data_IF_506801304695
#
_entry.id   IF_506801304695
#
_cell.length_a   1.000
_cell.length_b   1.000
_cell.length_c   1.000
_cell.angle_alpha   90.00
_cell.angle_beta   90.00
_cell.angle_gamma   90.00
#
_symmetry.space_group_name_H-M   'P 1'
#
loop_
_entity.id
_entity.type
_entity.pdbx_description
1 polymer ?
#
# COMPACT_ATOMS: atom_id res chain seq x y z
N UNK A 1 -24.22 -8.85 -9.20
CA UNK A 1 -22.97 -10.22 -8.08
C UNK A 1 -22.03 -10.46 -9.28
N UNK A 2 -22.38 -10.56 -10.69
CA UNK A 2 -21.38 -11.24 -11.56
C UNK A 2 -20.33 -10.33 -11.67
N UNK A 3 -20.24 -9.02 -11.64
CA UNK A 3 -19.45 -7.99 -11.77
C UNK A 3 -18.20 -8.25 -10.45
N UNK A 4 -18.71 -8.67 -9.80
CA UNK A 4 -17.29 -9.22 -8.32
C UNK A 4 -16.85 -10.06 -8.52
N UNK A 5 -17.63 -10.92 -8.84
CA UNK A 5 -16.85 -12.20 -9.67
C UNK A 5 -15.67 -11.95 -10.26
N UNK A 6 -15.76 -11.56 -11.51
CA UNK A 6 -15.21 -11.57 -12.77
C UNK A 6 -14.09 -9.74 -12.22
N UNK A 7 -14.17 -9.74 -11.46
CA UNK A 7 -13.20 -8.63 -10.68
C UNK A 7 -11.88 -8.89 -9.85
N UNK A 8 -12.39 -10.13 -9.18
CA UNK A 8 -11.41 -11.06 -7.88
C UNK A 8 -9.99 -11.25 -8.34
N UNK A 9 -9.90 -12.10 -9.85
CA UNK A 9 -8.74 -12.48 -10.04
C UNK A 9 -8.09 -11.47 -10.62
N UNK A 10 -8.46 -10.31 -11.56
CA UNK A 10 -7.70 -9.30 -11.68
C UNK A 10 -7.15 -8.68 -11.06
N UNK A 11 -8.14 -8.31 -9.45
CA UNK A 11 -7.66 -7.80 -8.09
C UNK A 11 -6.82 -8.01 -7.64
N UNK A 12 -6.57 -9.69 -7.63
CA UNK A 12 -5.43 -10.41 -7.08
C UNK A 12 -4.35 -9.87 -7.59
N UNK A 13 -4.06 -9.91 -8.95
CA UNK A 13 -3.23 -10.35 -10.13
C UNK A 13 -2.32 -8.63 -10.14
N UNK A 14 -3.06 -7.70 -10.43
CA UNK A 14 -2.98 -6.33 -10.72
C UNK A 14 -2.32 -5.75 -8.94
N UNK A 15 -2.99 -6.20 -8.14
CA UNK A 15 -2.90 -6.15 -6.80
C UNK A 15 -1.56 -6.41 -5.92
N UNK A 16 -1.07 -7.73 -6.39
CA UNK A 16 0.32 -8.17 -5.85
C UNK A 16 0.71 -7.46 -7.16
N UNK A 17 1.32 -7.60 -8.45
CA UNK A 17 2.06 -7.00 -9.12
C UNK A 17 2.61 -5.38 -8.86
N UNK A 18 1.24 -4.94 -8.58
CA UNK A 18 1.54 -3.65 -8.24
C UNK A 18 2.36 -2.89 -6.85
N UNK A 19 1.86 -4.15 -5.63
CA UNK A 19 2.85 -3.90 -4.61
C UNK A 19 3.91 -4.57 -4.77
N UNK A 20 4.64 -5.72 -5.41
CA UNK A 20 5.85 -5.80 -5.87
C UNK A 20 6.94 -4.76 -6.66
N UNK A 21 5.43 -4.25 -7.86
CA UNK A 21 6.98 -2.61 -8.18
C UNK A 21 6.92 -1.48 -7.23
N UNK A 22 6.20 -1.29 -5.93
CA UNK A 22 6.63 -1.04 -5.42
C UNK A 22 7.68 -1.33 -4.38
N UNK A 23 7.48 -2.57 -3.81
CA UNK A 23 8.59 -3.27 -3.18
C UNK A 23 9.97 -3.18 -3.71
N UNK A 24 9.96 -3.16 -5.03
CA UNK A 24 11.27 -3.49 -6.14
C UNK A 24 11.88 -1.57 -6.02
N UNK A 25 10.66 -0.56 -5.89
CA UNK A 25 11.17 0.45 -5.84
C UNK A 25 11.97 0.74 -4.61
N UNK A 26 11.15 0.43 -3.09
CA UNK A 26 12.00 0.53 -1.82
C UNK A 26 13.47 -0.20 -2.10
N UNK A 27 13.34 -1.04 -2.59
CA UNK A 27 14.43 -2.19 -2.42
C UNK A 27 16.05 -1.46 -3.41
N UNK A 28 15.32 -0.60 -4.21
CA UNK A 28 16.34 0.01 -5.37
C UNK A 28 16.57 1.23 -4.52
N UNK A 29 15.60 2.07 -3.68
CA UNK A 29 16.27 3.09 -3.21
C UNK A 29 16.71 2.35 -1.45
N UNK A 30 16.62 1.53 -1.38
CA UNK A 30 17.48 1.18 -0.14
C UNK A 30 18.91 1.14 -0.82
N UNK A 31 19.29 0.34 -1.69
CA UNK A 31 20.61 -0.29 -2.00
C UNK A 31 21.39 0.82 -2.66
N UNK A 32 20.76 2.05 -3.08
CA UNK A 32 21.17 2.93 -4.48
C UNK A 32 21.38 4.23 -3.77
N UNK A 33 20.87 5.02 -2.86
CA UNK A 33 20.32 6.04 -1.75
C UNK A 33 20.54 5.94 -0.58
N UNK A 34 20.66 4.60 0.06
CA UNK A 34 20.49 4.48 1.17
C UNK A 34 19.50 4.57 1.88
N UNK A 35 18.16 5.01 1.54
CA UNK A 35 16.75 5.29 2.11
C UNK A 35 16.37 4.10 1.90
N UNK A 36 15.79 3.70 3.70
CA UNK A 36 15.34 2.75 4.45
C UNK A 36 13.77 3.22 3.47
N UNK A 37 13.09 1.74 3.51
CA UNK A 37 11.48 1.54 3.74
C UNK A 37 10.91 1.51 4.51
N UNK A 38 9.85 1.56 4.44
CA UNK A 38 8.96 0.98 5.57
C UNK A 38 8.80 -0.32 6.31
N UNK A 39 9.39 -0.14 7.38
CA UNK A 39 9.49 -1.67 8.23
C UNK A 39 7.94 -2.45 8.05
N UNK A 40 7.83 -3.21 7.52
CA UNK A 40 6.66 -3.80 7.89
C UNK A 40 6.09 -4.70 8.78
N UNK A 41 7.48 -4.94 9.93
CA UNK A 41 7.34 -5.86 10.99
C UNK A 41 6.18 -4.37 12.13
N UNK A 42 6.36 -3.58 11.65
CA UNK A 42 5.50 -2.32 12.39
C UNK A 42 4.23 -2.37 12.29
N UNK A 43 3.91 -2.46 10.75
CA UNK A 43 2.58 -2.89 10.58
C UNK A 43 1.43 -4.29 11.05
N UNK A 44 2.39 -5.17 11.09
CA UNK A 44 2.57 -6.79 11.75
C UNK A 44 2.23 -6.83 13.41
N UNK A 45 3.15 -6.08 14.19
CA UNK A 45 2.89 -5.29 15.01
C UNK A 45 1.50 -4.76 15.72
N UNK A 46 1.06 -3.36 14.53
CA UNK A 46 0.00 -2.47 14.77
C UNK A 46 -1.07 -3.23 14.56
N UNK A 47 -0.84 -4.36 13.95
CA UNK A 47 -2.38 -5.46 13.31
C UNK A 47 -2.40 -6.34 14.69
N UNK A 48 -1.52 -7.11 15.39
CA UNK A 48 -1.59 -7.60 16.64
C UNK A 48 -1.81 -7.28 17.89
N UNK A 49 -1.65 -6.08 17.87
CA UNK A 49 -1.83 -4.96 19.13
C UNK A 49 -3.77 -4.92 18.82
N UNK A 50 -4.05 -4.33 17.75
CA UNK A 50 -5.33 -3.97 17.16
C UNK A 50 -6.09 -4.97 17.28
N UNK A 51 -5.80 -6.39 17.48
CA UNK A 51 -6.56 -7.84 17.73
C UNK A 51 -6.50 -7.84 19.65
N UNK A 52 -5.88 -6.78 20.63
CA UNK A 52 -6.08 -7.12 21.59
C UNK A 52 -6.38 -5.68 22.16
N UNK A 53 -6.97 -4.80 21.39
CA UNK A 53 -8.01 -3.96 21.88
C UNK A 53 -7.26 -2.09 21.79
N UNK A 54 -6.15 -2.58 20.96
CA UNK A 54 -4.80 -1.16 21.13
C UNK A 54 -5.13 -0.97 19.97
N UNK A 55 -5.37 0.24 19.55
CA UNK A 55 -5.49 0.98 17.82
C UNK A 55 -4.48 1.54 17.76
N UNK A 56 -4.13 2.49 18.91
CA UNK A 56 -3.24 3.51 18.95
C UNK A 56 -1.76 3.29 19.57
N UNK A 57 -0.68 3.85 19.20
CA UNK A 57 0.28 3.82 19.90
C UNK A 57 0.98 5.50 19.84
N UNK A 58 1.89 5.28 20.67
CA UNK A 58 2.83 6.55 21.25
C UNK A 58 3.79 6.52 19.74
N UNK A 59 4.45 5.45 20.08
CA UNK A 59 5.10 5.28 18.85
C UNK A 59 5.18 3.65 18.37
N UNK A 60 4.60 3.30 17.35
CA UNK A 60 4.99 1.95 17.31
C UNK A 60 5.90 1.69 17.66
N UNK A 61 7.10 1.66 17.20
CA UNK A 61 8.75 1.51 17.20
C UNK A 61 8.95 0.89 18.41
N UNK A 62 8.32 1.41 20.08
CA UNK A 62 8.50 1.26 20.73
C UNK A 62 7.10 0.35 21.76
N UNK A 63 6.30 -0.06 20.95
CA UNK A 63 5.44 -1.39 21.09
C UNK A 63 6.51 -2.41 21.53
N UNK A 64 5.51 -2.99 22.54
CA UNK A 64 5.74 -4.42 22.35
C UNK A 64 6.04 -5.63 21.38
N UNK A 65 7.29 -5.90 20.58
CA UNK A 65 7.16 -6.96 19.57
C UNK A 65 6.35 -7.87 19.46
N UNK A 66 5.71 -8.38 18.49
CA UNK A 66 4.52 -9.92 18.64
C UNK A 66 5.50 -10.78 17.80
N UNK A 67 5.28 -12.33 18.58
CA UNK A 67 5.66 -13.04 17.39
C UNK A 67 5.11 -13.23 15.83
N UNK A 68 5.92 -13.08 15.28
CA UNK A 68 5.46 -13.35 13.59
C UNK A 68 4.93 -11.95 13.13
N UNK A 69 5.37 -10.50 13.94
CA UNK A 69 4.87 -8.97 13.31
C UNK A 69 5.57 -9.07 11.97
N UNK A 70 6.32 -9.51 11.42
CA UNK A 70 7.19 -9.50 9.68
C UNK A 70 6.20 -10.37 8.64
N UNK A 71 5.70 -11.51 9.16
CA UNK A 71 4.83 -12.11 8.67
C UNK A 71 3.27 -11.53 7.97
N UNK A 72 3.22 -10.89 9.54
CA UNK A 72 1.65 -10.67 9.13
C UNK A 72 1.91 -8.95 8.72
N UNK A 73 3.04 -8.71 8.49
CA UNK A 73 3.05 -7.14 8.23
C UNK A 73 3.46 -7.15 6.90
N UNK A 74 3.96 -8.31 6.78
CA UNK A 74 4.25 -8.35 4.52
C UNK A 74 2.97 -8.92 4.36
N UNK A 75 2.02 -9.98 4.66
CA UNK A 75 0.53 -10.34 4.28
C UNK A 75 -0.26 -9.26 4.32
N UNK A 76 -0.57 -8.59 5.36
CA UNK A 76 -1.58 -7.57 5.39
C UNK A 76 -0.97 -6.28 4.42
N UNK A 77 -0.06 -5.87 4.05
CA UNK A 77 0.80 -5.19 2.71
C UNK A 77 0.36 -5.59 1.12
N UNK A 78 0.29 -6.89 1.17
CA UNK A 78 0.05 -7.46 -0.14
C UNK A 78 -1.15 -7.42 -0.12
N UNK A 79 -2.25 -7.46 0.76
CA UNK A 79 -3.67 -7.68 0.96
C UNK A 79 -4.38 -6.25 0.83
N UNK A 80 -3.67 -5.18 1.55
CA UNK A 80 -3.98 -3.85 0.95
C UNK A 80 -3.93 -3.55 -0.28
N UNK A 81 -2.45 -4.00 -1.13
CA UNK A 81 -2.68 -3.76 -2.07
C UNK A 81 -3.46 -4.42 -3.09
N UNK A 82 -4.19 -5.75 -3.34
CA UNK A 82 -5.40 -6.65 -3.60
C UNK A 82 -6.35 -5.38 -3.11
N UNK A 83 -6.97 -5.33 -1.98
CA UNK A 83 -7.93 -3.95 -1.87
C UNK A 83 -7.91 -3.48 -2.34
N UNK A 84 -7.16 -2.32 -2.42
CA UNK A 84 -6.64 -1.52 -3.29
C UNK A 84 -7.00 -1.52 -4.81
N UNK A 85 -6.70 -2.52 -5.46
CA UNK A 85 -6.59 -2.74 -6.57
C UNK A 85 -8.46 -3.60 -7.24
N UNK A 86 -8.99 -3.78 -6.45
CA UNK A 86 -10.30 -4.11 -6.19
C UNK A 86 -10.86 -2.93 -6.02
N UNK A 87 -10.60 -1.87 -5.73
CA UNK A 87 -11.48 -0.44 -5.00
C UNK A 87 -11.09 0.44 -6.34
N UNK A 88 -10.09 0.18 -6.83
CA UNK A 88 -10.05 1.06 -8.08
C UNK A 88 -11.06 0.03 -9.24
N UNK A 89 -11.07 -1.10 -10.02
CA UNK A 89 -11.30 -2.03 -10.54
C UNK A 89 -13.08 -1.49 -10.05
N UNK A 90 -13.97 -1.67 -9.37
CA UNK A 90 -15.17 -1.58 -8.89
C UNK A 90 -15.37 -0.07 -9.10
N UNK A 91 -14.25 1.01 -8.59
CA UNK A 91 -14.69 2.72 -9.49
C UNK A 91 -14.88 2.55 -10.22
N UNK A 92 -13.83 2.04 -11.48
CA UNK A 92 -13.40 2.77 -12.63
C UNK A 92 -13.96 1.95 -14.05
N UNK A 93 -15.24 0.67 -13.45
CA UNK A 93 -15.61 -0.92 -13.70
C UNK A 93 -14.12 -1.69 -14.96
N UNK A 94 -14.83 -2.44 -15.57
CA UNK A 94 -14.26 -3.30 -16.78
C UNK A 94 -13.59 -2.74 -17.97
N UNK A 95 -14.15 -1.06 -18.57
CA UNK A 95 -13.52 -0.62 -19.18
C UNK A 95 -12.03 -0.31 -18.96
N UNK A 96 -12.06 -0.03 -17.92
CA UNK A 96 -9.94 0.38 -17.19
C UNK A 96 -9.30 -0.77 -17.23
N UNK A 97 -9.87 -1.84 -17.19
CA UNK A 97 -9.42 -3.60 -16.92
C UNK A 97 -8.94 -3.12 -18.71
N UNK A 98 -10.01 -3.14 -19.40
CA UNK A 98 -9.58 -4.09 -20.76
C UNK A 98 -8.37 -2.87 -21.96
N UNK A 99 -9.02 -1.38 -21.02
CA UNK A 99 -8.32 -0.16 -21.58
C UNK A 99 -6.98 0.42 -20.28
N UNK A 100 -6.61 -0.10 -19.92
CA UNK A 100 -5.64 0.58 -18.50
C UNK A 100 -5.14 2.18 -19.19
N UNK A 101 -5.89 2.77 -18.44
CA UNK A 101 -5.03 4.27 -18.47
C UNK A 101 -4.06 4.78 -16.81
N UNK A 102 -2.89 4.81 -17.47
CA UNK A 102 -2.17 5.47 -16.66
C UNK A 102 -2.39 7.12 -15.55
N UNK A 103 -3.44 7.29 -16.57
CA UNK A 103 -3.50 8.67 -15.70
C UNK A 103 -4.52 8.44 -14.00
N UNK A 104 -5.22 7.90 -14.87
CA UNK A 104 -6.44 6.79 -13.68
C UNK A 104 -5.68 6.42 -12.68
N UNK A 105 -4.35 5.34 -13.11
CA UNK A 105 -3.70 4.04 -12.17
C UNK A 105 -2.80 5.34 -11.23
N UNK A 106 -2.22 6.61 -11.45
CA UNK A 106 -1.48 7.23 -11.14
C UNK A 106 -2.25 8.24 -9.70
N UNK A 107 -3.54 9.36 -10.60
CA UNK A 107 -4.29 9.58 -9.53
C UNK A 107 -5.21 8.83 -8.33
N UNK A 108 -5.35 7.40 -8.86
CA UNK A 108 -5.34 6.17 -7.58
C UNK A 108 -4.69 6.07 -6.48
N UNK A 109 -3.39 6.04 -7.27
CA UNK A 109 -2.54 5.28 -6.34
C UNK A 109 -1.96 7.04 -5.40
N UNK A 110 -2.11 8.07 -5.65
CA UNK A 110 -2.00 9.31 -4.67
C UNK A 110 -3.28 9.21 -3.93
N UNK A 111 -4.34 9.01 -4.15
CA UNK A 111 -5.61 8.63 -3.62
C UNK A 111 -5.32 7.71 -2.24
N UNK A 112 -4.64 6.56 -2.52
CA UNK A 112 -4.16 5.98 -1.28
C UNK A 112 -3.39 6.34 -0.64
N UNK A 113 -2.87 7.59 -0.52
CA UNK A 113 -2.37 8.40 0.49
C UNK A 113 -3.36 8.75 1.83
N UNK A 114 -4.42 8.44 1.64
CA UNK A 114 -5.57 9.20 2.32
C UNK A 114 -5.52 8.11 3.33
N UNK A 115 -5.12 6.76 3.27
CA UNK A 115 -4.73 5.61 3.95
C UNK A 115 -3.88 5.88 5.43
N UNK A 116 -2.35 6.18 4.66
CA UNK A 116 -1.37 6.12 5.64
C UNK A 116 -1.57 7.55 6.15
N UNK A 117 -1.37 8.37 5.80
CA UNK A 117 -1.60 10.14 6.13
C UNK A 117 -2.91 10.00 7.42
N UNK A 118 -3.88 9.49 7.01
CA UNK A 118 -4.71 9.71 8.19
C UNK A 118 -5.43 8.58 8.85
N UNK A 119 -4.95 7.41 8.65
CA UNK A 119 -5.18 6.49 9.44
C UNK A 119 -3.85 5.24 10.14
N UNK A 120 -3.47 5.23 9.35
CA UNK A 120 -1.63 4.51 9.70
C UNK A 120 -1.02 5.92 10.62
N UNK A 121 -0.07 6.50 10.20
CA UNK A 121 0.42 7.56 10.69
C UNK A 121 0.04 7.75 12.16
N UNK A 122 -1.17 8.37 12.19
CA UNK A 122 -1.84 8.53 13.37
C UNK A 122 -2.37 7.34 14.34
N UNK A 123 -2.42 5.97 13.92
CA UNK A 123 -2.50 5.20 14.70
C UNK A 123 -0.79 4.56 15.18
N UNK A 124 0.00 4.85 14.23
CA UNK A 124 1.56 4.69 14.51
C UNK A 124 2.02 5.74 15.84
N UNK A 125 1.25 6.79 16.25
CA UNK A 125 1.92 7.92 16.99
C UNK A 125 2.33 8.79 16.14
N UNK A 126 2.45 8.82 14.91
CA UNK A 126 3.39 9.83 13.74
C UNK A 126 2.41 11.37 13.85
N UNK A 127 1.16 11.13 13.96
CA UNK A 127 0.22 11.71 14.42
C UNK A 127 -0.32 12.14 12.23
N UNK A 128 -1.32 12.53 12.21
CA UNK A 128 -1.66 13.39 10.85
C UNK A 128 -1.07 14.09 9.94
N UNK A 129 -0.42 13.36 8.37
CA UNK A 129 0.55 12.91 8.02
C UNK A 129 1.62 13.42 8.19
N UNK A 130 2.07 12.34 9.26
CA UNK A 130 3.21 12.71 9.87
C UNK A 130 3.73 13.37 10.78
N UNK A 131 2.73 14.33 11.70
CA UNK A 131 2.85 15.57 11.49
C UNK A 131 3.98 15.57 13.18
N UNK A 132 3.72 14.69 13.38
CA UNK A 132 4.88 14.58 14.95
C UNK A 132 6.45 13.77 14.45
N UNK A 133 6.56 13.26 12.96
CA UNK A 133 7.84 12.87 12.86
C UNK A 133 8.36 14.31 12.99
N UNK A 134 10.04 14.31 13.12
CA UNK A 134 11.36 14.81 13.03
C UNK A 134 11.53 15.69 11.70
N UNK A 135 11.20 15.06 10.52
CA UNK A 135 10.92 15.39 9.56
C UNK A 135 9.88 15.18 8.54
N UNK A 136 8.57 15.76 8.42
CA UNK A 136 7.40 15.53 8.23
C UNK A 136 7.16 15.38 7.06
N UNK A 137 7.88 16.51 6.30
CA UNK A 137 7.70 17.04 5.07
C UNK A 137 8.43 15.66 4.03
N UNK A 138 9.64 15.37 4.69
CA UNK A 138 10.29 13.86 4.10
C UNK A 138 9.09 12.78 3.89
N UNK A 139 8.73 12.43 5.25
CA UNK A 139 8.30 11.55 5.44
C UNK A 139 6.96 11.60 4.54
N UNK A 140 6.11 12.67 4.13
CA UNK A 140 5.50 13.14 3.03
C UNK A 140 5.41 12.90 1.80
N UNK A 141 6.63 13.19 1.81
CA UNK A 141 7.10 13.17 -0.19
C UNK A 141 7.81 11.24 -0.07
N UNK A 142 7.89 10.46 0.73
CA UNK A 142 8.42 9.64 0.54
C UNK A 142 7.33 8.85 0.11
N UNK A 143 6.03 8.72 1.11
CA UNK A 143 4.37 8.25 1.11
C UNK A 143 4.49 8.30 -0.52
N UNK A 144 4.23 9.52 -0.80
CA UNK A 144 3.37 10.26 -1.99
C UNK A 144 4.30 9.32 -2.98
N UNK A 145 5.78 9.29 -2.85
CA UNK A 145 6.31 8.76 -3.99
C UNK A 145 6.19 7.01 -3.95
N UNK A 146 6.31 6.62 -2.90
CA UNK A 146 5.72 5.27 -3.07
C UNK A 146 4.18 4.75 -3.29
N UNK A 147 3.43 5.33 -3.19
CA UNK A 147 2.11 5.38 -3.91
C UNK A 147 2.14 5.89 -4.68
N UNK A 148 2.74 6.71 -5.35
CA UNK A 148 2.39 7.22 -7.45
C UNK A 148 3.51 5.98 -7.80
N UNK A 149 4.17 5.36 -7.22
CA UNK A 149 4.73 4.00 -7.71
C UNK A 149 4.16 2.58 -8.23
N UNK A 150 3.57 2.78 -6.75
CA UNK A 150 2.04 1.26 -6.71
C UNK A 150 1.36 1.71 -7.55
N UNK A 151 0.98 3.61 -8.31
CA UNK A 151 -0.28 3.15 -8.93
C UNK A 151 0.17 3.42 -10.55
N UNK A 152 1.72 3.30 -10.84
CA UNK A 152 2.69 3.27 -11.68
C UNK A 152 2.13 1.58 -11.76
N UNK A 153 2.32 0.68 -10.57
CA UNK A 153 2.06 -0.38 -10.91
C UNK A 153 1.10 -1.41 -11.08
N UNK A 154 -0.14 -0.92 -10.67
CA UNK A 154 -1.40 -0.79 -11.31
C UNK A 154 -1.28 -0.81 -12.27
N UNK A 155 -0.89 0.38 -13.14
CA UNK A 155 -1.32 0.66 -14.81
C UNK A 155 -0.24 -0.70 -15.50
N UNK A 156 0.99 -1.08 -15.02
CA UNK A 156 1.70 -1.80 -15.46
C UNK A 156 1.17 -3.57 -15.16
N UNK A 157 1.01 -3.85 -14.47
CA UNK A 157 0.16 -5.42 -13.79
C UNK A 157 -1.12 -5.28 -14.45
N UNK A 158 -2.12 -4.30 -15.13
CA UNK A 158 -3.14 -4.79 -15.42
C UNK A 158 -3.14 -4.25 -17.12
N UNK A 159 -2.10 -3.73 -17.77
CA UNK A 159 -1.40 -3.81 -19.00
C UNK A 159 -0.86 -5.26 -18.98
N UNK A 160 0.12 -5.80 -18.61
CA UNK A 160 0.43 -7.33 -18.86
C UNK A 160 -0.93 -8.40 -18.45
N UNK A 161 -1.65 -7.91 -17.76
CA UNK A 161 -2.76 -8.98 -17.23
C UNK A 161 -3.33 -9.30 -18.14
N UNK A 162 -4.06 -7.98 -19.17
CA UNK A 162 -4.63 -8.55 -20.21
C UNK A 162 -4.18 -8.61 -21.41
N UNK A 163 -2.50 -8.40 -21.56
CA UNK A 163 -1.93 -9.01 -22.94
C UNK A 163 -1.76 -10.46 -22.76
N UNK A 164 -1.86 -10.99 -21.75
CA UNK A 164 -1.93 -12.21 -21.68
C UNK A 164 -3.22 -13.05 -21.67
N UNK A 165 -4.53 -12.24 -22.12
CA UNK A 165 -5.71 -13.09 -22.04
C UNK A 165 -6.06 -12.63 -23.53
#
# INVERSE_FOLDING_TARGET
MESLYSMLMPAVAIGVGATLVMDLWAFMLSRVFAIKGLDYALVGRWIGHLCKGQLTHQGIGHSKPISGEGVIGWCMHYLIGIVFALVLLLSVGKPWLTEPSLLIALVFGLITCVFPFFIMQPCFGAGVAASKLPEPNKARVKSMAAHFIFGFGLFLSSFIYVSLL
#
